data_IF_447132458520
#
_entry.id   IF_447132458520
#
_cell.length_a   1.000
_cell.length_b   1.000
_cell.length_c   1.000
_cell.angle_alpha   90.00
_cell.angle_beta   90.00
_cell.angle_gamma   90.00
#
_symmetry.space_group_name_H-M   'P 1'
#
loop_
_entity.id
_entity.type
_entity.pdbx_description
1 polymer ?
#
# COMPACT_ATOMS: atom_id res chain seq x y z
N UNK A 1 17.16 7.25 11.82
CA UNK A 1 16.72 6.11 10.61
C UNK A 1 16.63 6.83 9.59
N UNK A 2 15.88 7.71 8.63
CA UNK A 2 15.61 7.65 7.77
C UNK A 2 16.74 8.64 7.55
N UNK A 3 17.20 9.71 8.08
CA UNK A 3 18.03 10.41 7.41
C UNK A 3 19.53 9.88 7.61
N UNK A 4 19.70 8.89 8.29
CA UNK A 4 21.13 7.96 8.18
C UNK A 4 20.61 7.29 6.94
N UNK A 5 19.56 7.41 6.57
CA UNK A 5 19.48 6.43 4.85
C UNK A 5 19.96 7.42 3.63
N UNK A 6 20.14 9.08 4.10
CA UNK A 6 19.83 9.72 2.94
C UNK A 6 18.54 10.74 2.25
N UNK A 7 17.75 9.70 3.47
CA UNK A 7 16.63 10.06 3.38
C UNK A 7 15.70 10.89 3.83
N UNK A 8 15.36 12.59 3.43
CA UNK A 8 14.78 13.34 3.63
C UNK A 8 13.46 13.65 4.39
N UNK A 9 13.38 14.08 5.69
CA UNK A 9 11.98 13.72 6.80
C UNK A 9 12.29 14.96 7.69
N UNK A 10 10.95 15.60 8.10
CA UNK A 10 10.83 16.32 8.86
C UNK A 10 9.76 15.98 10.10
N UNK A 11 9.34 16.13 11.11
CA UNK A 11 8.34 16.20 12.25
C UNK A 11 7.33 17.21 11.86
N UNK A 12 6.40 16.41 11.69
CA UNK A 12 4.96 17.49 12.36
C UNK A 12 4.30 17.23 13.54
N UNK A 13 3.76 17.90 14.03
CA UNK A 13 2.93 17.88 15.56
C UNK A 13 1.77 18.00 15.44
N UNK A 14 1.70 18.85 14.76
CA UNK A 14 0.18 19.51 14.66
C UNK A 14 -0.96 18.14 12.82
N UNK A 15 -0.58 17.63 12.46
CA UNK A 15 -0.75 17.01 11.23
C UNK A 15 -2.05 15.83 11.86
N UNK A 16 -3.20 15.95 11.79
CA UNK A 16 -3.72 15.03 12.48
C UNK A 16 -4.12 13.99 11.77
N UNK A 17 -4.36 12.25 11.89
CA UNK A 17 -4.54 11.47 11.08
C UNK A 17 -5.90 11.15 10.74
N UNK A 18 -4.75 11.02 9.19
CA UNK A 18 -5.64 11.00 8.20
C UNK A 18 -6.53 9.58 8.16
N UNK A 19 -8.08 9.61 7.26
CA UNK A 19 -8.96 8.67 7.36
C UNK A 19 -8.37 6.91 7.14
N UNK A 20 -7.25 7.13 6.04
CA UNK A 20 -6.98 5.46 5.89
C UNK A 20 -6.50 5.28 7.09
N UNK A 21 -5.48 5.65 7.75
CA UNK A 21 -4.87 5.37 8.93
C UNK A 21 -5.94 5.06 9.92
N UNK A 22 -7.05 6.11 10.06
CA UNK A 22 -7.57 6.12 11.24
C UNK A 22 -8.66 4.98 11.17
N UNK A 23 -9.77 4.56 9.70
CA UNK A 23 -10.51 3.42 9.64
C UNK A 23 -9.79 1.68 9.70
N UNK A 24 -8.18 1.65 9.41
CA UNK A 24 -7.59 0.45 9.97
C UNK A 24 -7.34 0.45 10.89
N UNK A 25 -6.88 1.08 12.04
CA UNK A 25 -6.41 1.32 13.42
C UNK A 25 -7.96 1.19 14.56
N UNK A 26 -8.72 1.73 14.13
CA UNK A 26 -10.16 1.48 14.48
C UNK A 26 -10.74 0.52 14.58
N UNK A 27 -11.01 -0.63 13.40
CA UNK A 27 -10.97 -1.75 13.50
C UNK A 27 -10.19 -2.88 13.92
N UNK A 28 -8.89 -2.58 13.75
CA UNK A 28 -7.96 -3.54 14.36
C UNK A 28 -7.55 -3.24 15.52
N UNK A 29 -7.28 -2.02 16.32
CA UNK A 29 -7.08 -1.73 17.42
C UNK A 29 -7.97 -1.00 18.22
N UNK A 30 -9.44 -1.14 18.33
CA UNK A 30 -10.75 -0.50 19.34
C UNK A 30 -10.20 0.55 20.34
N UNK A 31 -9.30 0.05 21.28
CA UNK A 31 -9.11 0.38 22.33
C UNK A 31 -8.28 1.97 22.60
N UNK A 32 -7.35 2.05 21.68
CA UNK A 32 -6.47 2.69 21.11
C UNK A 32 -5.43 3.04 22.36
N UNK A 33 -5.04 1.59 22.80
CA UNK A 33 -3.89 1.30 23.43
C UNK A 33 -2.48 1.52 23.13
N UNK A 34 -2.64 1.50 21.75
CA UNK A 34 -1.21 0.82 21.08
C UNK A 34 -0.84 2.69 20.81
N UNK A 35 0.67 2.94 20.48
CA UNK A 35 0.72 4.40 20.21
C UNK A 35 1.30 3.71 18.66
N UNK A 36 0.67 5.25 18.37
CA UNK A 36 0.66 5.36 16.75
C UNK A 36 1.73 6.35 15.88
N UNK A 37 2.74 6.85 15.20
CA UNK A 37 3.23 7.32 14.34
C UNK A 37 3.11 6.90 13.11
N UNK A 38 2.25 8.26 12.41
CA UNK A 38 1.51 8.67 10.89
C UNK A 38 3.03 9.02 10.09
N UNK A 39 3.22 8.22 9.16
CA UNK A 39 3.96 8.75 8.33
C UNK A 39 3.85 9.21 6.49
N UNK A 40 3.98 10.48 6.16
CA UNK A 40 3.18 11.01 5.14
C UNK A 40 3.99 10.21 3.70
N UNK A 41 3.34 10.21 3.05
CA UNK A 41 4.49 9.45 1.60
C UNK A 41 4.68 10.89 0.42
N UNK A 42 5.42 11.16 -0.27
CA UNK A 42 5.55 11.43 -1.68
C UNK A 42 5.52 10.55 -3.04
N UNK A 43 4.12 10.76 -3.30
CA UNK A 43 3.40 9.89 -4.75
C UNK A 43 4.68 10.29 -5.80
N UNK A 44 5.36 12.05 -5.29
CA UNK A 44 6.16 11.91 -6.82
C UNK A 44 7.19 11.25 -7.20
N UNK A 45 7.67 10.21 -5.92
CA UNK A 45 8.91 9.51 -6.06
C UNK A 45 8.95 8.17 -6.57
N UNK A 46 9.69 7.86 -7.45
CA UNK A 46 9.45 6.45 -8.50
C UNK A 46 9.39 5.33 -7.42
N UNK A 47 8.77 4.05 -7.84
CA UNK A 47 8.45 2.92 -7.12
C UNK A 47 9.93 2.34 -6.48
N UNK A 48 10.81 2.24 -6.58
CA UNK A 48 12.01 2.23 -6.07
C UNK A 48 12.44 2.71 -5.09
N UNK A 49 11.88 3.80 -5.05
CA UNK A 49 12.24 4.90 -3.96
C UNK A 49 11.63 4.46 -2.81
N UNK A 50 10.01 4.45 -3.49
CA UNK A 50 9.29 4.17 -2.11
C UNK A 50 9.81 2.92 -1.04
N UNK A 51 10.28 1.86 -2.13
CA UNK A 51 10.69 0.70 -1.49
C UNK A 51 11.64 0.89 -0.46
N UNK A 52 12.63 1.49 -0.72
CA UNK A 52 13.66 2.18 -0.23
C UNK A 52 13.43 3.04 1.14
N UNK A 53 12.45 3.04 0.83
CA UNK A 53 11.86 3.85 2.47
C UNK A 53 11.25 2.80 3.12
N UNK A 54 10.66 2.06 2.37
CA UNK A 54 9.93 0.89 3.29
C UNK A 54 11.61 0.05 3.75
N UNK A 55 12.86 -0.24 2.93
CA UNK A 55 13.79 -1.11 3.50
C UNK A 55 14.69 -0.20 4.66
N UNK A 56 14.53 1.25 4.39
CA UNK A 56 15.09 2.09 5.43
C UNK A 56 14.64 2.22 6.97
N UNK A 57 13.28 1.42 6.63
CA UNK A 57 12.63 1.49 8.22
C UNK A 57 12.68 -0.23 8.27
N UNK A 58 12.96 -1.29 7.66
CA UNK A 58 12.89 -2.48 8.15
C UNK A 58 12.95 -3.31 9.43
N UNK A 59 14.23 -2.26 10.01
CA UNK A 59 14.85 -2.95 11.40
C UNK A 59 13.38 -2.51 12.45
N UNK A 60 12.39 -1.64 12.21
CA UNK A 60 11.56 -1.54 13.34
C UNK A 60 11.08 -2.78 13.80
N UNK A 61 10.87 -4.00 12.26
CA UNK A 61 9.76 -5.08 12.67
C UNK A 61 11.03 -5.93 13.87
N UNK A 62 12.44 -5.49 14.31
CA UNK A 62 12.86 -6.17 15.78
C UNK A 62 12.61 -6.08 16.59
N UNK A 63 12.25 -4.57 16.76
CA UNK A 63 11.88 -3.80 17.84
C UNK A 63 10.63 -3.69 18.02
N UNK A 64 9.71 -5.09 18.03
CA UNK A 64 8.43 -5.25 17.85
C UNK A 64 7.09 -3.62 17.36
N UNK A 65 7.95 -3.39 16.24
CA UNK A 65 6.81 -2.10 15.87
C UNK A 65 6.63 -2.95 14.45
N UNK A 66 5.15 -2.96 14.35
CA UNK A 66 3.94 -2.78 12.85
C UNK A 66 4.40 -2.00 11.92
N UNK A 67 4.74 -2.10 10.93
CA UNK A 67 4.38 -0.83 9.85
C UNK A 67 3.12 -1.71 9.01
N UNK A 68 2.41 -0.56 9.02
CA UNK A 68 1.11 -0.48 8.21
C UNK A 68 1.22 0.25 6.83
N UNK A 69 1.30 -0.26 5.86
CA UNK A 69 0.57 0.22 4.32
C UNK A 69 -0.87 0.46 4.08
N UNK A 70 -1.18 1.49 4.54
CA UNK A 70 -2.81 1.39 4.08
C UNK A 70 -3.14 2.37 2.47
N UNK A 71 -3.97 1.83 1.77
CA UNK A 71 -3.94 2.40 0.68
C UNK A 71 -5.03 1.26 -0.32
N UNK A 72 -4.65 1.10 -1.39
CA UNK A 72 -5.61 0.69 -2.53
C UNK A 72 -4.78 0.71 -3.57
N UNK A 73 -5.10 -0.82 -4.50
CA UNK A 73 -4.46 -1.07 -5.97
C UNK A 73 -5.90 -0.44 -7.20
N UNK A 74 -6.78 -0.93 -6.60
CA UNK A 74 -7.55 0.10 -7.40
C UNK A 74 -8.67 0.69 -6.84
N UNK A 75 -8.00 1.98 -7.22
CA UNK A 75 -8.61 3.44 -6.66
C UNK A 75 -9.15 4.10 -7.95
N UNK A 76 -10.05 4.21 -8.87
CA UNK A 76 -10.93 5.02 -9.81
C UNK A 76 -11.87 5.90 -9.29
N UNK A 77 -12.24 6.67 -8.77
CA UNK A 77 -13.50 6.82 -8.36
C UNK A 77 -14.59 7.10 -9.30
N UNK A 78 -13.78 7.51 -10.63
CA UNK A 78 -14.62 7.50 -11.78
C UNK A 78 -15.38 6.14 -12.31
N UNK A 79 -14.78 5.41 -11.99
CA UNK A 79 -15.72 4.00 -12.08
C UNK A 79 -16.48 3.45 -11.10
N UNK A 80 -16.32 3.75 -10.06
CA UNK A 80 -17.39 3.17 -8.94
C UNK A 80 -19.02 3.32 -9.36
N UNK A 81 -19.00 2.36 -9.79
CA UNK A 81 -20.85 1.98 -9.57
C UNK A 81 -21.67 1.67 -8.00
N UNK A 82 -22.01 1.89 -7.53
CA UNK A 82 -22.83 2.25 -6.21
C UNK A 82 -23.70 1.01 -5.86
N UNK A 83 -24.64 0.57 -7.40
CA UNK A 83 -25.25 -0.53 -7.24
C UNK A 83 -24.79 -1.70 -7.69
N UNK A 84 -22.95 -2.27 -8.25
CA UNK A 84 -22.32 -3.07 -8.68
C UNK A 84 -22.80 -3.91 -7.04
N UNK A 85 -23.06 -5.04 -7.38
CA UNK A 85 -22.54 -6.71 -6.72
C UNK A 85 -21.81 -6.95 -6.59
N UNK A 86 -21.04 -7.17 -7.98
CA UNK A 86 -19.67 -7.86 -8.42
C UNK A 86 -18.41 -6.91 -9.20
N UNK A 87 -17.49 -7.47 -8.60
CA UNK A 87 -16.06 -6.82 -9.40
C UNK A 87 -16.35 -6.91 -11.04
N UNK A 88 -15.68 -5.71 -11.42
CA UNK A 88 -15.27 -5.69 -13.16
C UNK A 88 -14.08 -6.11 -13.13
N UNK A 89 -14.27 -6.97 -14.35
CA UNK A 89 -13.59 -8.47 -14.74
C UNK A 89 -11.76 -7.64 -14.66
N UNK A 90 -11.51 -6.11 -15.39
CA UNK A 90 -10.72 -5.65 -15.59
C UNK A 90 -10.11 -4.79 -14.10
N UNK A 91 -10.47 -4.85 -13.04
CA UNK A 91 -10.25 -4.57 -11.87
C UNK A 91 -9.34 -5.85 -11.28
N UNK A 92 -10.22 -6.80 -11.20
CA UNK A 92 -9.76 -8.24 -10.76
C UNK A 92 -7.98 -8.64 -11.81
N UNK A 93 -8.22 -8.32 -12.91
CA UNK A 93 -7.05 -8.76 -13.79
C UNK A 93 -6.07 -7.82 -13.24
N UNK A 94 -5.76 -6.74 -13.22
CA UNK A 94 -5.13 -5.74 -12.66
C UNK A 94 -4.35 -6.01 -11.24
N UNK A 95 -5.59 -6.84 -9.88
CA UNK A 95 -5.27 -7.28 -8.88
C UNK A 95 -4.42 -8.44 -9.17
N UNK A 96 -4.93 -9.30 -9.73
CA UNK A 96 -4.62 -10.67 -9.86
C UNK A 96 -3.05 -10.74 -10.46
N UNK A 97 -2.51 -9.36 -11.67
CA UNK A 97 -1.62 -9.01 -11.89
C UNK A 97 -0.98 -8.60 -11.08
N UNK A 98 -0.70 -7.97 -9.75
CA UNK A 98 0.21 -7.57 -8.93
C UNK A 98 0.46 -8.65 -7.97
N UNK A 99 -0.87 -9.45 -8.17
CA UNK A 99 -0.79 -10.91 -6.78
C UNK A 99 0.20 -11.10 -7.01
N UNK A 100 0.48 -11.76 -8.25
CA UNK A 100 1.33 -12.96 -9.04
C UNK A 100 2.65 -12.51 -9.10
N UNK A 101 2.54 -10.82 -9.14
CA UNK A 101 4.10 -10.58 -9.42
C UNK A 101 4.92 -10.15 -7.20
N UNK A 102 4.01 -9.74 -6.31
CA UNK A 102 3.87 -10.01 -5.04
C UNK A 102 4.24 -11.35 -4.75
N UNK A 103 4.02 -12.30 -4.84
CA UNK A 103 3.76 -13.81 -4.34
C UNK A 103 5.07 -14.21 -5.04
N UNK A 104 5.42 -14.18 -6.37
CA UNK A 104 7.00 -14.38 -6.90
C UNK A 104 7.82 -13.92 -6.27
N UNK A 105 7.70 -12.13 -5.76
CA UNK A 105 8.74 -11.47 -4.95
C UNK A 105 9.49 -10.83 -6.57
N UNK A 106 8.54 -10.81 -7.51
CA UNK A 106 9.58 -10.08 -8.75
C UNK A 106 8.56 -8.40 -8.53
N UNK A 107 9.79 -8.06 -8.10
CA UNK A 107 9.90 -6.53 -7.50
C UNK A 107 10.31 -5.11 -8.75
N UNK A 108 11.33 -5.70 -9.20
CA UNK A 108 11.61 -5.32 -10.51
C UNK A 108 9.84 -5.03 -11.57
N UNK A 109 9.52 -6.16 -11.66
CA UNK A 109 8.05 -6.31 -12.30
C UNK A 109 6.95 -4.98 -11.93
N UNK A 110 7.53 -5.30 -10.14
CA UNK A 110 6.30 -4.40 -9.90
C UNK A 110 6.45 -2.89 -9.54
N UNK A 111 7.73 -2.32 -9.86
CA UNK A 111 8.00 -1.03 -9.88
C UNK A 111 7.70 -0.32 -11.44
N UNK A 112 7.48 -1.25 -12.08
CA UNK A 112 7.30 -1.25 -14.00
C UNK A 112 5.59 -1.36 -13.92
N UNK A 113 4.94 -1.38 -13.08
CA UNK A 113 3.80 -2.11 -13.09
C UNK A 113 2.63 -0.95 -13.63
N UNK A 114 3.07 0.77 -14.03
CA UNK A 114 1.98 1.37 -14.75
C UNK A 114 1.97 1.22 -16.21
N UNK A 115 3.62 0.73 -16.69
CA UNK A 115 3.82 0.53 -18.20
C UNK A 115 3.63 -1.36 -18.63
N UNK A 116 4.03 -2.10 -17.19
CA UNK A 116 4.00 -3.49 -17.68
C UNK A 116 1.98 -4.09 -17.20
N UNK A 117 1.80 -3.57 -16.00
CA UNK A 117 0.28 -4.41 -15.94
C UNK A 117 -1.13 -3.64 -16.70
N UNK A 118 -1.90 -4.82 -17.12
CA UNK A 118 -2.66 -4.81 -17.34
C UNK A 118 -3.96 -2.95 -17.12
N UNK A 119 -4.42 -2.80 -17.95
CA UNK A 119 -4.88 -1.55 -16.99
C UNK A 119 -4.44 -0.70 -15.86
N UNK A 120 -3.70 -0.38 -15.75
CA UNK A 120 -2.64 0.13 -14.92
C UNK A 120 -3.17 1.71 -14.44
N UNK A 121 -3.02 2.50 -15.71
CA UNK A 121 -3.59 3.84 -15.26
C UNK A 121 -4.53 4.23 -15.26
N UNK A 122 -5.50 2.98 -15.47
CA UNK A 122 -6.80 3.20 -15.16
C UNK A 122 -6.99 2.68 -13.83
N UNK A 123 -6.54 1.63 -13.36
CA UNK A 123 -6.82 1.25 -12.08
C UNK A 123 -6.61 2.45 -11.02
N UNK A 124 -5.13 3.14 -11.27
CA UNK A 124 -4.45 4.14 -10.79
C UNK A 124 -4.35 5.60 -11.30
N UNK A 125 -5.37 6.41 -11.43
CA UNK A 125 -5.01 7.88 -11.81
C UNK A 125 -4.05 8.42 -11.48
N UNK A 126 -3.43 7.88 -9.97
CA UNK A 126 -2.82 8.82 -9.18
C UNK A 126 -2.27 7.77 -8.07
N UNK A 127 -0.83 7.76 -7.80
CA UNK A 127 -0.01 6.65 -7.34
C UNK A 127 -0.19 6.93 -5.80
N UNK A 128 -0.82 7.76 -5.56
CA UNK A 128 -0.47 7.82 -3.79
C UNK A 128 -1.15 6.51 -3.17
N UNK A 129 -2.22 6.39 -3.65
CA UNK A 129 -3.13 5.10 -3.35
C UNK A 129 -2.59 3.57 -3.05
N UNK A 130 -1.21 3.31 -4.12
CA UNK A 130 -0.58 2.02 -4.42
C UNK A 130 0.80 2.33 -3.26
N UNK A 131 1.21 3.39 -3.62
CA UNK A 131 2.85 3.98 -2.86
C UNK A 131 2.75 2.97 -1.35
N UNK A 132 1.71 3.08 -0.43
CA UNK A 132 1.62 2.75 0.85
C UNK A 132 2.16 0.91 1.01
N UNK A 133 1.93 0.44 -0.29
CA UNK A 133 1.60 -1.29 -0.78
C UNK A 133 3.65 -1.31 -0.67
N UNK A 134 4.24 -0.41 -1.74
CA UNK A 134 5.73 -0.54 -1.93
C UNK A 134 6.35 -0.74 -0.52
N UNK A 135 6.04 1.01 0.12
CA UNK A 135 6.76 0.62 1.53
C UNK A 135 6.33 -0.47 2.45
N UNK A 136 5.52 -0.80 2.91
CA UNK A 136 5.24 -1.54 3.56
C UNK A 136 5.93 -3.01 3.10
N UNK A 137 6.11 -3.58 1.49
CA UNK A 137 7.19 -4.27 1.03
C UNK A 137 8.23 -4.40 1.52
N UNK A 138 9.10 -3.00 1.46
CA UNK A 138 10.25 -2.91 1.61
C UNK A 138 10.45 -3.35 2.89
N UNK A 139 9.65 -2.68 4.00
CA UNK A 139 9.64 -2.92 5.49
C UNK A 139 9.64 -4.39 5.81
N UNK A 140 9.29 -5.10 4.97
CA UNK A 140 9.22 -7.08 5.30
C UNK A 140 10.55 -7.43 5.63
N UNK A 141 10.59 -8.71 6.08
CA UNK A 141 11.03 -9.64 6.76
C UNK A 141 12.49 -10.40 6.33
N UNK A 142 12.01 -9.83 4.85
CA UNK A 142 12.75 -11.17 3.36
C UNK A 142 11.65 -12.07 3.76
N UNK A 143 10.71 -12.51 4.57
CA UNK A 143 9.43 -13.27 4.14
C UNK A 143 8.93 -13.39 3.30
N UNK A 144 8.44 -14.68 2.58
CA UNK A 144 7.78 -14.82 1.46
C UNK A 144 6.51 -13.88 1.77
N UNK A 145 5.86 -13.33 0.41
CA UNK A 145 4.95 -12.19 0.84
C UNK A 145 3.54 -13.03 0.74
N UNK A 146 2.32 -12.85 1.66
CA UNK A 146 1.25 -13.38 1.38
C UNK A 146 0.07 -12.55 1.15
N UNK A 147 -0.76 -13.05 0.80
CA UNK A 147 -2.34 -12.72 0.26
C UNK A 147 -2.77 -12.71 1.24
N UNK A 148 -3.61 -12.27 1.86
CA UNK A 148 -4.67 -12.07 3.16
C UNK A 148 -5.71 -12.35 2.64
N UNK A 149 -6.42 -10.99 2.17
CA UNK A 149 -7.40 -10.79 1.47
C UNK A 149 -7.89 -10.49 -0.02
N UNK A 150 -8.91 -10.68 -0.39
CA UNK A 150 -9.21 -9.59 -1.69
C UNK A 150 -10.39 -9.47 -1.78
N UNK A 151 -10.90 -9.26 -2.17
CA UNK A 151 -12.29 -8.28 -2.22
C UNK A 151 -13.37 -6.79 -2.85
N UNK A 152 -14.02 -6.68 -3.24
CA UNK A 152 -14.23 -5.09 -4.00
C UNK A 152 -15.55 -4.73 -3.64
N UNK A 153 -15.71 -3.39 -3.08
CA UNK A 153 -16.83 -2.87 -3.84
C UNK A 153 -17.24 -2.02 -4.60
N UNK A 154 -18.21 -1.92 -5.26
CA UNK A 154 -19.02 -0.73 -6.00
C UNK A 154 -18.22 -1.00 -7.07
N UNK A 155 -18.18 -2.39 -7.47
CA UNK A 155 -17.38 -2.81 -8.76
C UNK A 155 -15.77 -2.60 -9.29
N UNK A 156 -15.89 -1.79 -8.56
CA UNK A 156 -14.19 -1.69 -8.74
C UNK A 156 -13.01 -0.98 -7.38
N UNK A 157 -13.46 -0.69 -6.49
CA UNK A 157 -12.81 -0.50 -4.87
C UNK A 157 -12.15 -1.70 -4.36
N UNK A 158 -10.82 -1.70 -4.73
CA UNK A 158 -10.39 -3.07 -4.24
C UNK A 158 -10.07 -2.76 -2.59
N UNK A 159 -10.53 -3.89 -2.01
CA UNK A 159 -9.68 -4.33 -0.48
C UNK A 159 -8.48 -5.60 -0.84
N UNK A 160 -8.03 -5.04 -1.43
CA UNK A 160 -6.33 -6.21 -1.25
C UNK A 160 -6.01 -5.94 -0.02
N UNK A 161 -5.34 -7.02 0.41
CA UNK A 161 -4.24 -7.01 2.03
C UNK A 161 -3.67 -8.07 1.52
N UNK A 162 -2.33 -7.69 1.84
CA UNK A 162 -0.97 -8.31 1.83
C UNK A 162 -0.14 -8.34 3.28
N UNK A 163 0.41 -9.84 3.73
CA UNK A 163 1.63 -9.82 4.50
C UNK A 163 3.17 -9.60 3.64
N UNK A 164 3.75 -9.01 4.57
CA UNK A 164 5.42 -8.82 4.25
C UNK A 164 6.22 -9.26 4.93
#
# INVERSE_FOLDING_TARGET
MLSNKGIESKLDEYRGMDHGAWDVLYLMYPKSDIPVVQVSINPELAMEKQYEIGRAIRDLGKEDILVIGSGSTVHNLATVDWNADKAEEWAVEFDNWLIEKVENNDIDGLFTYREKAPHAKHAIPREEHIVPMFIAMGSGSNAKPKLLHQSYAYGTLSYICFEF
#
